data_IF_396624139681
#
_entry.id   IF_396624139681
#
_cell.length_a   1.000
_cell.length_b   1.000
_cell.length_c   1.000
_cell.angle_alpha   90.00
_cell.angle_beta   90.00
_cell.angle_gamma   90.00
#
_symmetry.space_group_name_H-M   'P 1'
#
loop_
_entity.id
_entity.type
_entity.pdbx_description
1 polymer ?
#
# COMPACT_ATOMS: atom_id res chain seq x y z
N UNK A 1 37.31 47.71 21.99
CA UNK A 1 38.02 47.18 20.54
C UNK A 1 37.20 48.11 19.66
N UNK A 2 37.18 49.41 19.72
CA UNK A 2 36.29 50.12 19.05
C UNK A 2 36.70 50.72 17.36
N UNK A 3 35.46 51.19 16.57
CA UNK A 3 35.11 51.21 15.44
C UNK A 3 36.38 52.43 15.00
N UNK A 4 37.03 52.22 13.93
CA UNK A 4 37.13 53.77 12.66
C UNK A 4 37.40 53.25 11.24
N UNK A 5 37.77 53.74 10.46
CA UNK A 5 36.95 55.04 9.35
C UNK A 5 37.46 55.34 8.40
N UNK A 6 36.79 55.64 7.38
CA UNK A 6 37.42 56.56 6.01
C UNK A 6 36.15 56.37 5.05
N UNK A 7 35.63 57.20 5.04
CA UNK A 7 35.56 58.82 4.36
C UNK A 7 36.11 58.71 2.74
N UNK A 8 35.04 58.68 1.58
CA UNK A 8 35.10 59.64 1.11
C UNK A 8 35.30 60.53 -0.17
N UNK A 9 35.16 60.65 -1.07
CA UNK A 9 34.96 61.82 -1.61
C UNK A 9 35.66 61.89 -3.45
N UNK A 10 35.44 62.07 -4.17
CA UNK A 10 35.29 62.43 -5.83
C UNK A 10 34.16 63.57 -6.42
N UNK A 11 33.89 64.64 -6.10
CA UNK A 11 32.69 65.52 -6.59
C UNK A 11 33.75 66.00 -7.89
N UNK A 12 32.61 66.33 -9.19
CA UNK A 12 32.99 67.35 -9.93
C UNK A 12 31.19 67.34 -10.59
N UNK A 13 30.88 68.48 -10.24
CA UNK A 13 29.65 69.11 -10.79
C UNK A 13 29.65 70.44 -11.75
N UNK A 14 28.58 70.51 -12.51
CA UNK A 14 28.13 71.21 -13.62
C UNK A 14 29.01 70.80 -14.60
N UNK A 15 27.40 70.94 -15.62
CA UNK A 15 27.58 71.44 -17.08
C UNK A 15 26.07 71.29 -17.89
N UNK A 16 25.00 71.98 -17.50
CA UNK A 16 23.70 71.75 -17.47
C UNK A 16 23.91 72.76 -19.21
N UNK A 17 23.55 71.71 -20.64
CA UNK A 17 22.70 72.11 -21.83
C UNK A 17 21.63 71.63 -22.13
N UNK A 18 20.45 72.04 -21.83
CA UNK A 18 18.91 71.38 -22.02
C UNK A 18 19.39 71.42 -23.69
N UNK A 19 18.71 70.95 -24.77
CA UNK A 19 17.95 71.16 -25.85
C UNK A 19 17.46 69.75 -26.60
N UNK A 20 16.47 69.74 -27.05
CA UNK A 20 15.04 69.01 -27.09
C UNK A 20 15.03 68.82 -28.40
N UNK A 21 15.40 67.21 -28.79
CA UNK A 21 14.80 66.98 -30.01
C UNK A 21 13.62 65.44 -30.20
N UNK A 22 12.59 65.60 -29.83
CA UNK A 22 12.24 64.41 -30.98
C UNK A 22 12.64 62.81 -30.40
N UNK A 23 11.49 62.19 -29.61
CA UNK A 23 11.45 60.59 -29.78
C UNK A 23 10.11 60.50 -30.25
N UNK A 24 10.94 59.26 -31.70
CA UNK A 24 9.58 58.80 -32.57
C UNK A 24 9.45 58.16 -31.74
N UNK A 25 7.90 57.21 -31.73
CA UNK A 25 7.81 55.59 -30.92
C UNK A 25 7.92 54.70 -32.06
N UNK A 26 8.68 53.75 -31.70
CA UNK A 26 8.62 53.08 -33.15
C UNK A 26 7.62 51.58 -32.41
N UNK A 27 7.13 51.68 -33.54
CA UNK A 27 5.85 50.63 -33.72
C UNK A 27 5.99 49.03 -32.77
N UNK A 28 5.63 48.73 -31.64
CA UNK A 28 5.45 47.42 -31.71
C UNK A 28 4.85 46.86 -32.50
N UNK A 29 5.27 45.85 -33.81
CA UNK A 29 4.03 44.92 -34.30
C UNK A 29 3.78 43.49 -33.42
N UNK A 30 2.08 44.56 -33.08
CA UNK A 30 1.65 42.72 -32.41
C UNK A 30 1.84 41.39 -33.44
N UNK A 31 2.71 40.56 -33.24
CA UNK A 31 2.62 39.46 -33.89
C UNK A 31 1.30 38.67 -33.72
N UNK A 32 0.73 38.43 -34.66
CA UNK A 32 -0.50 37.63 -34.53
C UNK A 32 0.02 36.22 -34.37
N UNK A 33 -0.36 35.64 -33.58
CA UNK A 33 -0.26 34.15 -33.01
C UNK A 33 -0.48 33.94 -34.03
N UNK A 34 -0.58 32.88 -35.55
CA UNK A 34 -1.56 32.24 -36.02
C UNK A 34 -1.95 31.24 -35.27
N UNK A 35 -3.14 30.81 -35.30
CA UNK A 35 -3.53 29.62 -34.82
C UNK A 35 -2.91 28.32 -35.06
N UNK A 36 -2.07 27.55 -34.26
CA UNK A 36 -1.35 26.23 -35.00
C UNK A 36 -2.20 25.88 -35.29
N UNK A 37 -1.96 24.81 -36.66
CA UNK A 37 -2.78 23.94 -37.14
C UNK A 37 -3.16 22.78 -36.02
N UNK A 38 -4.93 22.63 -35.46
CA UNK A 38 -5.12 21.98 -35.22
C UNK A 38 -4.18 20.41 -35.11
N UNK A 39 -3.63 19.72 -34.36
CA UNK A 39 -2.79 18.48 -34.80
C UNK A 39 -3.43 17.89 -35.15
N UNK A 40 -3.07 16.90 -36.18
CA UNK A 40 -3.81 16.25 -37.47
C UNK A 40 -5.20 14.93 -36.39
N UNK A 41 -6.02 15.33 -35.86
CA UNK A 41 -7.18 14.14 -35.24
C UNK A 41 -6.43 12.67 -36.02
N UNK A 42 -5.89 12.11 -34.97
CA UNK A 42 -5.90 10.56 -34.99
C UNK A 42 -6.87 9.47 -35.19
N UNK A 43 -7.16 9.18 -35.66
CA UNK A 43 -8.15 7.75 -35.73
C UNK A 43 -7.89 6.62 -35.56
N UNK A 44 -8.02 6.06 -34.60
CA UNK A 44 -7.93 4.86 -33.92
C UNK A 44 -9.34 3.63 -34.21
N UNK A 45 -9.14 2.34 -34.93
CA UNK A 45 -10.07 1.87 -34.60
C UNK A 45 -10.17 1.33 -33.51
N UNK A 46 -11.31 0.71 -32.77
CA UNK A 46 -10.77 -0.29 -31.63
C UNK A 46 -12.32 -1.25 -31.73
N UNK A 47 -11.95 -2.63 -31.50
CA UNK A 47 -13.05 -3.86 -31.02
C UNK A 47 -12.82 -3.79 -29.56
N UNK A 48 -14.15 -4.70 -29.45
CA UNK A 48 -14.47 -4.87 -27.57
C UNK A 48 -13.45 -5.25 -27.50
N UNK A 49 -12.69 -6.58 -27.80
CA UNK A 49 -11.76 -7.52 -27.37
C UNK A 49 -10.80 -6.48 -27.39
N UNK A 50 -9.92 -5.76 -28.00
CA UNK A 50 -8.72 -4.86 -27.50
C UNK A 50 -9.02 -3.82 -26.83
N UNK A 51 -9.99 -3.33 -26.53
CA UNK A 51 -10.90 -2.40 -25.23
C UNK A 51 -10.78 -3.40 -24.06
N UNK A 52 -11.11 -4.45 -23.84
CA UNK A 52 -10.67 -5.24 -22.79
C UNK A 52 -9.49 -5.44 -22.65
N UNK A 53 -8.92 -5.97 -23.28
CA UNK A 53 -7.35 -6.37 -23.59
C UNK A 53 -6.31 -5.53 -23.13
N UNK A 54 -7.15 -4.13 -23.79
CA UNK A 54 -5.93 -2.92 -23.21
C UNK A 54 -6.14 -2.55 -21.97
N UNK A 55 -7.89 -2.51 -21.24
CA UNK A 55 -8.12 -2.11 -20.13
C UNK A 55 -7.30 -3.58 -18.92
N UNK A 56 -7.74 -4.57 -19.14
CA UNK A 56 -6.93 -5.60 -18.17
C UNK A 56 -5.18 -5.58 -18.27
N UNK A 57 -4.56 -4.86 -19.37
CA UNK A 57 -3.27 -4.62 -18.99
C UNK A 57 -2.90 -3.16 -18.44
N UNK A 58 -3.55 -2.39 -18.64
CA UNK A 58 -2.93 -1.16 -18.45
C UNK A 58 -3.99 -0.83 -17.05
N UNK A 59 -5.28 -1.17 -16.57
CA UNK A 59 -6.23 -0.45 -15.60
C UNK A 59 -5.21 -0.59 -14.31
N UNK A 60 -5.30 1.02 -13.67
CA UNK A 60 -4.67 1.12 -12.54
C UNK A 60 -5.62 0.18 -11.41
N UNK A 61 -6.76 0.28 -11.39
CA UNK A 61 -7.58 -0.70 -10.02
C UNK A 61 -6.87 -1.93 -10.30
N UNK A 62 -6.35 -3.05 -11.50
CA UNK A 62 -6.69 -3.93 -11.78
C UNK A 62 -5.27 -4.57 -10.57
N UNK A 63 -4.63 -3.21 -11.43
CA UNK A 63 -3.15 -3.75 -10.67
C UNK A 63 -2.78 -2.96 -9.40
N UNK A 64 -3.61 -2.42 -8.93
CA UNK A 64 -3.67 -1.94 -7.19
C UNK A 64 -4.07 -3.15 -6.77
N UNK A 65 -5.12 -3.89 -7.27
CA UNK A 65 -5.94 -5.18 -6.77
C UNK A 65 -4.97 -6.63 -6.55
N UNK A 66 -4.14 -6.68 -7.90
CA UNK A 66 -2.91 -7.27 -8.18
C UNK A 66 -2.02 -7.21 -7.09
N UNK A 67 -1.45 -6.18 -6.73
CA UNK A 67 -0.45 -5.93 -5.76
C UNK A 67 -0.88 -6.21 -4.49
N UNK A 68 -2.30 -6.10 -3.58
CA UNK A 68 -3.15 -6.33 -2.89
C UNK A 68 -2.98 -7.93 -2.81
N UNK A 69 -3.72 -8.51 -3.43
CA UNK A 69 -3.81 -9.66 -3.58
C UNK A 69 -1.90 -10.53 -3.11
N UNK A 70 -1.17 -10.04 -3.73
CA UNK A 70 0.33 -10.43 -3.52
C UNK A 70 0.72 -9.84 -2.27
N UNK A 71 0.42 -9.09 -1.63
CA UNK A 71 0.96 -8.39 -0.17
C UNK A 71 -0.16 -9.66 0.38
N UNK A 72 -0.58 -10.04 0.53
CA UNK A 72 -1.52 -11.49 1.53
C UNK A 72 -1.08 -12.57 1.09
N UNK A 73 0.12 -12.73 0.49
CA UNK A 73 0.95 -13.80 0.40
C UNK A 73 2.13 -13.99 1.88
N UNK A 74 2.35 -12.36 1.63
CA UNK A 74 3.38 -12.41 3.02
C UNK A 74 2.51 -12.25 4.05
N UNK A 75 1.54 -12.38 4.16
CA UNK A 75 0.73 -12.48 5.50
C UNK A 75 0.55 -13.62 6.70
N UNK A 76 0.64 -14.59 5.64
CA UNK A 76 1.10 -15.81 5.64
C UNK A 76 2.42 -16.05 6.03
N UNK A 77 3.78 -15.51 5.67
CA UNK A 77 4.54 -15.81 6.21
C UNK A 77 5.43 -15.27 7.13
N UNK A 78 4.52 -14.02 7.70
CA UNK A 78 4.55 -13.56 9.15
C UNK A 78 4.12 -14.04 9.89
N UNK A 79 2.85 -14.76 9.61
CA UNK A 79 2.15 -15.92 10.39
C UNK A 79 2.89 -17.27 10.79
N UNK A 80 3.54 -17.74 10.20
CA UNK A 80 4.60 -18.52 9.72
C UNK A 80 5.81 -18.64 10.55
N UNK A 81 6.34 -17.21 10.18
CA UNK A 81 7.70 -16.62 11.06
C UNK A 81 7.09 -16.68 12.12
N UNK A 82 6.64 -16.83 13.24
CA UNK A 82 6.27 -16.38 14.81
C UNK A 82 6.59 -17.80 15.44
N UNK A 83 6.52 -19.01 14.61
CA UNK A 83 6.86 -20.30 14.87
C UNK A 83 8.88 -20.23 14.75
N UNK A 84 9.18 -19.47 14.11
CA UNK A 84 10.69 -19.05 13.36
C UNK A 84 11.72 -18.83 14.69
N UNK A 85 12.96 -20.06 15.06
CA UNK A 85 13.83 -19.72 15.85
C UNK A 85 14.07 -17.95 16.07
N UNK A 86 14.27 -17.53 17.17
CA UNK A 86 14.68 -15.88 16.95
C UNK A 86 16.14 -16.06 17.74
N UNK A 87 16.90 -15.59 17.63
CA UNK A 87 18.53 -15.19 17.97
C UNK A 87 18.73 -14.32 18.06
N UNK A 88 18.85 -13.64 19.59
CA UNK A 88 19.48 -12.24 20.23
C UNK A 88 20.60 -12.03 20.75
N UNK A 89 21.29 -10.73 20.52
CA UNK A 89 22.19 -10.50 21.08
C UNK A 89 22.25 -9.11 21.63
N UNK A 90 22.30 -9.28 22.82
CA UNK A 90 22.00 -7.85 23.89
C UNK A 90 23.60 -7.64 24.58
N UNK A 91 24.14 -6.27 24.03
CA UNK A 91 24.90 -5.92 24.92
C UNK A 91 25.24 -4.55 25.69
N UNK A 92 25.04 -5.09 27.11
CA UNK A 92 25.22 -4.22 28.13
C UNK A 92 26.58 -3.78 28.98
N UNK A 93 26.88 -2.45 28.89
CA UNK A 93 27.89 -1.93 29.77
C UNK A 93 27.04 -0.91 31.41
N UNK A 94 26.95 -1.23 31.96
CA UNK A 94 26.80 -0.20 33.13
C UNK A 94 28.40 0.32 34.51
N UNK A 95 28.31 1.26 34.59
CA UNK A 95 28.86 1.81 35.65
C UNK A 95 27.30 2.35 37.17
N UNK A 96 27.75 1.60 37.76
CA UNK A 96 27.27 2.55 39.20
C UNK A 96 28.20 2.75 40.22
N UNK A 97 27.85 4.07 40.39
CA UNK A 97 28.58 4.76 41.62
C UNK A 97 27.93 4.95 42.46
N UNK A 98 27.46 4.14 43.76
CA UNK A 98 26.46 4.52 44.95
C UNK A 98 27.01 4.49 45.97
N UNK A 99 26.66 5.94 46.92
CA UNK A 99 26.97 6.06 47.97
C UNK A 99 26.83 5.07 49.22
N UNK A 100 28.03 4.55 49.96
CA UNK A 100 26.94 3.66 50.93
C UNK A 100 26.73 3.96 52.27
N UNK A 101 25.90 3.38 52.96
CA UNK A 101 25.84 4.05 54.05
C UNK A 101 26.01 2.71 55.17
N UNK A 102 26.62 2.10 54.80
CA UNK A 102 27.34 0.68 55.59
C UNK A 102 28.43 0.23 54.99
N UNK A 103 29.27 -0.50 55.60
CA UNK A 103 30.21 -1.70 54.85
C UNK A 103 28.95 -2.45 53.97
N UNK A 104 29.55 -2.94 53.23
CA UNK A 104 28.79 -4.17 51.70
C UNK A 104 29.67 -5.19 52.45
N UNK A 105 29.19 -6.47 52.35
CA UNK A 105 29.79 -7.96 52.33
C UNK A 105 30.82 -7.91 51.12
N UNK A 106 32.73 -8.24 51.44
CA UNK A 106 33.28 -8.28 50.40
C UNK A 106 33.93 -6.72 50.81
N UNK A 107 33.62 -5.93 51.69
CA UNK A 107 34.61 -4.39 51.78
C UNK A 107 35.15 -5.10 53.78
N UNK A 108 36.86 -5.31 53.39
CA UNK A 108 36.88 -5.39 55.11
C UNK A 108 38.38 -4.27 55.50
N UNK A 109 37.32 -3.24 56.43
CA UNK A 109 38.35 -2.87 57.33
C UNK A 109 38.14 -1.25 56.51
N UNK A 110 37.19 -0.91 55.65
CA UNK A 110 36.88 0.87 55.40
C UNK A 110 36.30 1.30 56.65
N UNK A 111 37.14 2.76 57.64
CA UNK A 111 36.30 3.47 57.94
C UNK A 111 34.93 4.21 58.22
N UNK A 112 34.38 3.88 59.21
CA UNK A 112 32.71 4.42 58.99
C UNK A 112 32.71 5.82 58.84
N UNK A 113 33.85 6.62 59.38
CA UNK A 113 33.53 8.22 59.54
C UNK A 113 33.69 9.16 58.66
N UNK A 114 33.71 8.50 56.87
CA UNK A 114 33.60 9.23 55.60
C UNK A 114 32.66 7.91 55.13
N UNK A 115 31.49 8.75 53.89
CA UNK A 115 30.66 8.77 52.99
C UNK A 115 31.44 7.63 52.25
N UNK A 116 31.39 5.89 51.88
CA UNK A 116 31.90 5.19 51.14
C UNK A 116 31.45 5.09 50.53
N UNK A 117 32.34 4.93 48.77
CA UNK A 117 31.55 4.68 47.39
C UNK A 117 31.73 3.21 46.72
N UNK A 118 30.98 3.14 46.07
CA UNK A 118 30.74 1.82 45.66
C UNK A 118 30.91 1.95 44.21
N UNK A 119 31.67 1.85 43.40
CA UNK A 119 31.78 2.04 42.14
C UNK A 119 32.55 0.49 41.45
N UNK A 120 31.06 0.39 40.81
CA UNK A 120 30.74 -1.26 40.09
C UNK A 120 30.73 -1.05 38.50
N UNK A 121 31.56 -1.34 38.00
CA UNK A 121 31.30 -1.51 36.72
C UNK A 121 31.29 -3.05 35.92
N UNK A 122 30.20 -3.41 35.35
CA UNK A 122 29.47 -4.46 34.73
C UNK A 122 29.56 -4.55 33.29
N UNK A 123 29.86 -5.50 32.66
CA UNK A 123 29.96 -5.56 31.01
C UNK A 123 29.57 -6.77 30.78
N UNK A 124 28.00 -6.92 30.46
CA UNK A 124 26.69 -7.97 30.23
C UNK A 124 26.94 -8.24 28.50
N UNK A 125 27.25 -9.91 27.84
CA UNK A 125 26.68 -10.35 26.69
C UNK A 125 25.70 -11.21 27.01
N UNK A 126 24.31 -11.43 26.45
CA UNK A 126 23.24 -11.91 26.49
C UNK A 126 23.37 -12.33 25.00
N UNK A 127 23.12 -13.95 24.94
CA UNK A 127 22.78 -14.90 23.62
C UNK A 127 21.52 -15.34 23.97
N UNK A 128 20.60 -15.27 23.31
CA UNK A 128 18.77 -15.56 23.08
C UNK A 128 18.96 -16.56 21.93
N UNK A 129 18.02 -17.93 22.69
CA UNK A 129 17.84 -18.96 21.03
C UNK A 129 15.92 -18.91 22.10
N UNK A 130 15.34 -18.30 21.36
CA UNK A 130 13.79 -18.28 21.59
C UNK A 130 12.81 -19.45 20.84
N UNK A 131 12.12 -20.09 20.55
CA UNK A 131 11.09 -20.57 19.51
C UNK A 131 9.75 -20.82 19.79
N UNK A 132 8.63 -20.51 19.55
CA UNK A 132 7.24 -21.20 19.56
C UNK A 132 7.55 -22.30 18.91
N UNK A 133 6.77 -23.35 19.21
CA UNK A 133 6.33 -25.00 18.40
C UNK A 133 5.22 -24.75 18.55
N UNK A 134 4.42 -25.10 17.19
CA UNK A 134 2.99 -25.64 16.43
C UNK A 134 2.17 -26.27 18.01
N UNK A 135 3.03 -27.08 19.05
CA UNK A 135 2.30 -27.64 19.65
C UNK A 135 1.72 -26.65 20.91
N UNK A 136 2.42 -25.30 20.88
CA UNK A 136 1.72 -24.41 21.72
C UNK A 136 2.89 -24.16 23.20
N UNK A 137 4.06 -25.09 23.09
CA UNK A 137 5.14 -25.45 23.82
C UNK A 137 6.35 -24.04 23.35
N UNK A 138 7.01 -23.19 24.14
CA UNK A 138 8.05 -22.64 23.98
C UNK A 138 9.03 -23.23 24.45
N UNK A 139 10.32 -22.77 23.76
CA UNK A 139 11.81 -23.25 24.24
C UNK A 139 12.45 -22.15 24.22
N UNK A 140 13.26 -21.65 25.08
CA UNK A 140 14.48 -20.35 25.62
C UNK A 140 15.76 -21.16 25.76
N UNK A 141 17.05 -20.65 25.38
CA UNK A 141 18.21 -20.93 25.72
C UNK A 141 19.15 -19.60 25.63
N UNK A 142 19.26 -18.90 27.14
CA UNK A 142 19.93 -17.98 27.30
C UNK A 142 21.12 -18.43 27.99
N UNK A 143 22.31 -17.99 27.28
CA UNK A 143 23.59 -18.04 27.49
C UNK A 143 24.15 -16.58 27.97
N UNK A 144 24.62 -16.25 28.99
CA UNK A 144 24.56 -14.64 30.12
C UNK A 144 26.08 -13.99 30.37
N UNK A 145 27.27 -14.55 29.55
CA UNK A 145 28.73 -14.35 30.79
C UNK A 145 28.62 -12.49 30.84
N UNK A 146 29.17 -11.90 32.17
CA UNK A 146 29.21 -10.73 32.73
C UNK A 146 30.83 -11.11 33.33
N UNK A 147 31.12 -9.80 33.14
CA UNK A 147 32.53 -9.12 34.07
C UNK A 147 31.99 -8.21 34.49
N UNK A 148 32.19 -8.15 35.70
CA UNK A 148 32.21 -7.50 37.08
C UNK A 148 33.33 -7.21 37.57
N UNK A 149 33.75 -5.35 37.57
CA UNK A 149 35.02 -4.89 38.05
C UNK A 149 34.54 -4.21 39.39
N UNK A 150 35.10 -4.19 40.08
CA UNK A 150 34.43 -3.35 41.75
C UNK A 150 35.90 -2.40 41.88
N UNK A 151 36.03 -1.33 41.68
CA UNK A 151 36.98 -0.50 42.96
C UNK A 151 37.41 -0.63 44.31
N UNK A 152 38.38 -0.37 44.39
CA UNK A 152 39.11 -0.49 45.80
C UNK A 152 39.53 -1.44 45.85
N UNK A 153 39.50 -2.20 47.98
CA UNK A 153 40.45 -3.39 48.13
C UNK A 153 38.69 -4.43 48.73
N UNK A 154 38.11 -4.90 47.42
CA UNK A 154 36.93 -5.71 47.98
C UNK A 154 38.03 -6.90 47.85
N UNK A 155 37.38 -8.16 48.95
CA UNK A 155 37.77 -9.21 49.43
C UNK A 155 37.39 -10.11 48.89
N UNK A 156 37.07 -10.41 47.29
CA UNK A 156 36.12 -11.25 46.75
C UNK A 156 37.49 -11.36 46.02
N UNK A 157 36.56 -13.14 45.39
CA UNK A 157 37.86 -14.54 45.42
C UNK A 157 38.36 -14.10 44.09
N UNK A 158 37.57 -13.43 43.26
CA UNK A 158 38.07 -12.53 41.67
C UNK A 158 38.01 -11.07 41.53
N UNK A 159 38.68 -9.99 41.13
CA UNK A 159 38.49 -8.76 40.90
C UNK A 159 39.29 -8.38 39.86
N UNK A 160 38.77 -8.31 38.45
CA UNK A 160 37.54 -8.60 37.67
C UNK A 160 37.27 -9.69 38.00
N UNK A 161 36.04 -10.28 38.60
CA UNK A 161 35.01 -11.81 38.61
C UNK A 161 34.26 -11.42 37.05
N UNK A 162 34.45 -12.75 36.29
CA UNK A 162 34.03 -13.62 35.50
C UNK A 162 32.94 -14.24 35.74
N UNK A 163 31.63 -14.09 35.35
CA UNK A 163 30.40 -15.30 36.09
C UNK A 163 29.70 -15.11 34.26
N UNK A 164 29.05 -16.43 34.37
CA UNK A 164 27.97 -17.09 33.24
C UNK A 164 27.27 -17.79 33.82
N UNK A 165 26.16 -17.46 33.27
CA UNK A 165 25.12 -18.87 33.02
C UNK A 165 24.32 -19.29 32.19
N UNK A 166 24.44 -20.12 31.38
CA UNK A 166 23.47 -21.09 30.27
C UNK A 166 22.60 -21.39 31.24
N UNK A 167 21.11 -21.25 30.79
CA UNK A 167 20.09 -21.35 31.22
C UNK A 167 18.97 -21.91 30.21
N UNK A 168 18.49 -23.24 30.19
CA UNK A 168 17.48 -23.96 28.91
C UNK A 168 16.16 -24.09 29.80
N UNK A 169 15.31 -23.44 29.30
CA UNK A 169 13.77 -23.09 29.61
C UNK A 169 12.52 -23.79 28.54
N UNK A 170 11.64 -24.77 28.89
CA UNK A 170 11.06 -25.39 28.16
C UNK A 170 9.64 -24.91 29.11
N UNK A 171 8.72 -24.26 28.36
CA UNK A 171 7.04 -23.97 28.94
C UNK A 171 6.03 -24.85 28.03
N UNK A 172 5.17 -25.55 28.44
CA UNK A 172 4.48 -26.39 27.64
C UNK A 172 2.82 -26.17 28.02
N UNK A 173 1.86 -25.15 27.38
CA UNK A 173 0.82 -25.44 27.89
C UNK A 173 0.02 -27.08 27.83
N UNK A 174 -0.74 -27.16 28.71
CA UNK A 174 -1.70 -28.23 28.42
C UNK A 174 -3.32 -28.05 28.62
N UNK A 175 -3.94 -27.00 28.57
CA UNK A 175 -5.25 -26.43 28.16
C UNK A 175 -4.97 -25.39 27.49
N UNK A 176 -5.22 -23.95 27.81
CA UNK A 176 -5.03 -22.81 26.80
C UNK A 176 -4.26 -22.54 26.56
N UNK A 177 -3.92 -22.53 24.78
CA UNK A 177 -2.60 -22.24 23.52
C UNK A 177 -2.54 -23.74 23.28
N UNK A 178 -2.75 -24.78 24.25
CA UNK A 178 -2.31 -25.91 23.95
C UNK A 178 -3.15 -26.83 22.31
N UNK A 179 -2.46 -27.10 21.62
CA UNK A 179 -2.11 -28.55 20.58
C UNK A 179 -2.03 -27.13 18.54
N UNK A 180 -2.20 -28.52 17.78
CA UNK A 180 -1.50 -27.46 16.74
C UNK A 180 -2.48 -26.63 15.82
N UNK A 181 -4.21 -27.45 16.04
CA UNK A 181 -5.26 -26.49 15.52
C UNK A 181 -5.79 -25.10 16.15
N UNK A 182 -5.09 -24.84 17.47
CA UNK A 182 -5.31 -23.50 17.99
C UNK A 182 -3.94 -22.56 17.38
N UNK A 183 -2.56 -22.83 17.80
CA UNK A 183 -1.61 -22.34 17.09
C UNK A 183 -1.62 -21.74 15.62
N UNK A 184 -1.95 -22.89 14.66
CA UNK A 184 -2.03 -23.22 13.49
C UNK A 184 -3.20 -21.46 13.36
N UNK A 185 -4.16 -21.36 13.72
CA UNK A 185 -5.49 -20.98 13.57
C UNK A 185 -5.15 -19.22 12.91
N UNK A 186 -4.37 -18.89 13.39
CA UNK A 186 -3.69 -17.74 12.70
C UNK A 186 -3.12 -17.50 11.39
N UNK A 187 -2.21 -18.54 11.00
CA UNK A 187 -1.70 -19.09 9.79
C UNK A 187 -2.80 -19.11 9.00
N UNK A 188 -4.64 -20.55 9.12
CA UNK A 188 -5.51 -20.48 8.78
C UNK A 188 -5.81 -18.75 8.04
N UNK A 189 -6.48 -18.50 9.36
CA UNK A 189 -6.98 -17.23 8.89
C UNK A 189 -5.81 -16.19 8.05
N UNK A 190 -4.79 -16.23 7.53
CA UNK A 190 -4.14 -15.70 6.83
C UNK A 190 -4.33 -16.33 5.58
N UNK A 191 -3.95 -17.56 5.67
CA UNK A 191 -4.59 -18.51 4.11
C UNK A 191 -5.60 -17.56 3.38
N UNK A 192 -6.89 -18.10 4.42
CA UNK A 192 -8.42 -17.42 4.52
C UNK A 192 -8.37 -16.27 3.52
N UNK A 193 -7.71 -15.41 4.12
CA UNK A 193 -7.54 -14.05 4.09
C UNK A 193 -7.15 -13.65 2.27
N UNK A 194 -5.81 -14.63 1.96
CA UNK A 194 -5.19 -14.26 0.60
C UNK A 194 -6.01 -14.85 -0.20
N UNK A 195 -6.98 -15.82 0.22
CA UNK A 195 -7.65 -16.65 -1.12
C UNK A 195 -8.89 -15.69 -1.07
N UNK A 196 -9.80 -15.11 0.21
CA UNK A 196 -10.83 -14.00 0.29
C UNK A 196 -9.99 -13.15 -0.94
N UNK A 197 -9.16 -12.35 -0.69
CA UNK A 197 -8.23 -11.26 -1.51
C UNK A 197 -8.24 -11.66 -3.14
N UNK A 198 -7.58 -12.81 -3.40
CA UNK A 198 -7.65 -13.47 -4.42
C UNK A 198 -9.55 -13.51 -5.12
N UNK A 199 -10.51 -14.04 -4.68
CA UNK A 199 -11.73 -13.23 -4.63
C UNK A 199 -11.81 -11.89 -5.36
N UNK A 200 -11.53 -10.98 -4.20
CA UNK A 200 -11.42 -9.64 -4.62
C UNK A 200 -11.21 -8.98 -5.73
N UNK A 201 -10.09 -9.55 -6.19
CA UNK A 201 -9.08 -9.24 -7.46
C UNK A 201 -9.96 -9.79 -8.90
N UNK A 202 -10.57 -11.39 -8.89
CA UNK A 202 -11.32 -11.35 -9.97
C UNK A 202 -12.83 -10.54 -10.03
N UNK A 203 -13.24 -10.35 -8.71
CA UNK A 203 -14.55 -9.25 -8.80
C UNK A 203 -13.59 -8.16 -9.27
N UNK A 204 -13.01 -7.69 -9.01
CA UNK A 204 -12.45 -6.16 -9.81
C UNK A 204 -12.04 -6.42 -11.10
N UNK A 205 -11.67 -7.89 -11.85
CA UNK A 205 -11.56 -7.55 -13.19
C UNK A 205 -12.70 -7.95 -13.70
N UNK A 206 -13.86 -8.45 -13.40
CA UNK A 206 -14.91 -8.59 -13.97
C UNK A 206 -15.67 -7.48 -14.03
N UNK A 207 -15.58 -6.43 -12.96
CA UNK A 207 -16.38 -4.90 -12.77
C UNK A 207 -15.83 -4.45 -13.86
N UNK A 208 -14.60 -4.59 -14.17
CA UNK A 208 -14.07 -3.49 -15.17
C UNK A 208 -13.63 -4.36 -16.41
N UNK A 209 -14.14 -5.56 -16.54
CA UNK A 209 -14.68 -5.80 -17.80
C UNK A 209 -15.87 -5.14 -18.14
N UNK A 210 -16.83 -5.77 -17.39
CA UNK A 210 -18.51 -5.32 -17.24
C UNK A 210 -18.31 -3.38 -17.92
N UNK A 211 -17.55 -2.42 -17.13
CA UNK A 211 -17.90 -0.88 -17.02
C UNK A 211 -16.81 -0.97 -18.37
N UNK A 212 -15.81 -1.73 -19.23
CA UNK A 212 -15.38 -1.29 -20.18
C UNK A 212 -16.41 -1.64 -21.43
N UNK A 213 -17.49 -3.22 -21.40
CA UNK A 213 -17.96 -3.36 -22.09
C UNK A 213 -19.15 -2.48 -22.38
N UNK A 214 -19.63 -1.74 -21.17
CA UNK A 214 -20.88 -0.57 -21.03
C UNK A 214 -20.10 0.65 -21.63
N UNK A 215 -19.27 1.16 -21.69
CA UNK A 215 -19.01 2.12 -22.46
C UNK A 215 -18.41 2.11 -23.92
N UNK A 216 -17.59 1.14 -23.74
CA UNK A 216 -18.07 0.62 -26.02
C UNK A 216 -18.92 0.41 -26.25
N UNK A 217 -20.15 0.30 -26.12
CA UNK A 217 -21.28 -0.17 -26.72
C UNK A 217 -22.49 1.03 -26.27
N UNK A 218 -22.08 1.61 -25.01
CA UNK A 218 -22.52 3.45 -25.05
C UNK A 218 -21.63 4.29 -26.49
N UNK A 219 -20.37 4.30 -26.53
CA UNK A 219 -19.84 4.71 -27.86
C UNK A 219 -20.33 3.96 -28.92
N UNK A 220 -20.50 2.86 -29.26
CA UNK A 220 -21.17 2.65 -30.54
C UNK A 220 -23.01 2.80 -30.82
N UNK A 221 -23.22 3.01 -29.94
CA UNK A 221 -24.95 3.80 -29.71
C UNK A 221 -25.05 5.25 -30.14
N UNK A 222 -23.78 5.86 -29.62
CA UNK A 222 -23.88 7.30 -29.88
C UNK A 222 -22.98 7.56 -30.94
N UNK A 223 -22.65 6.56 -31.83
CA UNK A 223 -22.10 6.75 -32.96
C UNK A 223 -23.13 7.11 -33.81
N UNK A 224 -23.96 5.58 -33.61
CA UNK A 224 -25.65 4.97 -34.49
C UNK A 224 -25.98 6.32 -34.53
N UNK A 225 -26.03 7.10 -33.06
CA UNK A 225 -27.26 8.40 -33.13
C UNK A 225 -26.55 9.12 -33.49
N UNK A 226 -25.57 9.60 -33.91
CA UNK A 226 -25.02 10.81 -34.96
C UNK A 226 -25.25 10.32 -36.42
N UNK A 227 -25.56 9.09 -36.99
CA UNK A 227 -25.51 8.87 -37.68
C UNK A 227 -27.22 8.84 -38.43
N UNK A 228 -27.81 9.13 -37.60
CA UNK A 228 -29.58 9.03 -37.53
C UNK A 228 -29.91 10.69 -37.37
N UNK A 229 -28.98 11.46 -36.76
CA UNK A 229 -28.85 12.59 -36.35
C UNK A 229 -28.63 13.70 -38.04
N UNK A 230 -27.43 12.83 -39.11
CA UNK A 230 -27.00 13.78 -40.13
C UNK A 230 -28.29 13.01 -40.95
N UNK A 231 -28.73 11.94 -40.78
CA UNK A 231 -29.70 11.72 -41.56
C UNK A 231 -30.54 12.77 -42.09
N UNK A 232 -31.31 12.97 -40.35
CA UNK A 232 -32.64 14.00 -40.38
C UNK A 232 -32.06 15.41 -40.76
N UNK A 233 -31.49 15.40 -40.41
CA UNK A 233 -30.35 17.32 -41.19
C UNK A 233 -30.65 17.28 -42.76
N UNK A 234 -30.05 15.88 -43.08
CA UNK A 234 -30.26 15.90 -44.50
C UNK A 234 -31.67 16.05 -45.27
N UNK A 235 -32.43 15.60 -44.66
CA UNK A 235 -33.93 15.31 -44.73
C UNK A 235 -34.54 16.74 -44.84
N UNK A 236 -34.20 17.64 -44.01
CA UNK A 236 -34.62 18.85 -43.58
C UNK A 236 -34.11 19.89 -44.34
N UNK A 237 -32.81 19.53 -45.06
CA UNK A 237 -32.41 20.54 -45.54
C UNK A 237 -32.80 20.17 -47.36
N UNK A 238 -33.22 19.32 -47.47
CA UNK A 238 -33.86 18.87 -48.72
C UNK A 238 -35.54 19.86 -48.72
N UNK A 239 -35.94 19.17 -47.57
CA UNK A 239 -37.31 20.22 -47.21
C UNK A 239 -37.34 21.33 -47.47
N UNK A 240 -36.08 21.81 -47.09
CA UNK A 240 -35.67 23.56 -46.95
C UNK A 240 -36.00 23.97 -48.06
N UNK A 241 -34.97 23.41 -49.43
CA UNK A 241 -34.71 23.33 -50.74
C UNK A 241 -35.88 23.58 -51.22
N UNK A 242 -37.02 22.54 -51.69
CA UNK A 242 -38.15 22.33 -51.96
C UNK A 242 -38.66 23.64 -51.31
N UNK A 243 -39.14 23.83 -50.17
CA UNK A 243 -39.79 25.33 -49.88
C UNK A 243 -39.93 26.71 -50.48
N UNK A 244 -38.03 26.76 -50.22
CA UNK A 244 -37.62 27.69 -50.85
C UNK A 244 -37.98 27.77 -52.34
N UNK A 245 -37.84 26.84 -53.08
CA UNK A 245 -38.09 27.14 -54.85
C UNK A 245 -39.99 26.56 -54.76
N UNK A 246 -40.85 26.21 -53.89
CA UNK A 246 -41.91 26.88 -54.79
C UNK A 246 -42.58 28.45 -53.81
N UNK A 247 -41.32 28.76 -53.05
CA UNK A 247 -42.13 30.36 -52.26
C UNK A 247 -41.62 30.93 -53.58
N UNK A 248 -40.32 30.41 -54.17
CA UNK A 248 -39.96 31.14 -55.44
C UNK A 248 -40.89 31.53 -57.09
N UNK A 249 -41.83 30.35 -56.40
CA UNK A 249 -42.57 29.84 -57.26
C UNK A 249 -44.09 30.96 -57.13
N UNK A 250 -43.99 31.21 -56.02
CA UNK A 250 -45.65 31.92 -55.53
C UNK A 250 -46.43 30.86 -55.18
N UNK A 251 -46.31 29.83 -54.86
CA UNK A 251 -47.23 28.49 -54.48
C UNK A 251 -47.05 28.13 -52.64
N UNK A 252 -46.87 28.69 -52.30
CA UNK A 252 -46.04 28.54 -50.95
C UNK A 252 -46.07 29.60 -49.90
N UNK A 253 -46.33 29.87 -48.85
CA UNK A 253 -46.22 31.04 -47.87
C UNK A 253 -44.62 31.43 -47.75
N UNK A 254 -44.50 32.10 -47.33
CA UNK A 254 -42.97 32.84 -46.59
C UNK A 254 -42.70 31.99 -45.06
N UNK A 255 -43.68 32.16 -44.80
CA UNK A 255 -43.94 31.46 -43.09
C UNK A 255 -43.66 29.99 -42.98
N UNK A 256 -43.63 28.99 -44.02
CA UNK A 256 -43.50 27.98 -44.06
C UNK A 256 -42.08 27.57 -44.59
N UNK A 257 -41.42 28.21 -45.53
CA UNK A 257 -39.90 28.62 -45.22
C UNK A 257 -39.15 29.17 -44.18
N UNK A 258 -39.51 29.95 -43.84
CA UNK A 258 -39.31 29.95 -41.94
C UNK A 258 -39.24 28.93 -41.28
N UNK A 259 -40.14 28.18 -41.47
CA UNK A 259 -40.79 26.71 -40.22
C UNK A 259 -39.38 25.66 -40.84
N UNK A 260 -39.39 25.90 -41.95
CA UNK A 260 -37.99 24.82 -42.37
C UNK A 260 -36.78 25.41 -41.51
N UNK A 261 -36.39 26.65 -42.18
CA UNK A 261 -35.67 27.25 -42.21
C UNK A 261 -34.82 26.82 -40.19
N UNK A 262 -36.04 27.56 -39.62
CA UNK A 262 -36.17 27.16 -38.19
C UNK A 262 -36.07 25.28 -37.75
N UNK A 263 -36.08 24.84 -37.92
CA UNK A 263 -36.47 23.17 -38.30
C UNK A 263 -34.87 22.76 -38.72
N UNK A 264 -34.45 23.07 -39.77
CA UNK A 264 -33.00 22.87 -40.02
C UNK A 264 -31.70 23.14 -39.43
N UNK A 265 -31.87 24.77 -38.42
CA UNK A 265 -30.81 24.95 -37.52
C UNK A 265 -31.44 23.96 -36.45
N UNK A 266 -32.59 23.80 -36.00
CA UNK A 266 -33.20 22.65 -34.72
C UNK A 266 -31.63 21.64 -35.04
N UNK A 267 -31.82 21.04 -36.12
CA UNK A 267 -31.10 19.64 -36.41
C UNK A 267 -29.86 19.74 -36.63
N UNK A 268 -29.05 21.07 -36.99
CA UNK A 268 -27.73 21.18 -36.89
C UNK A 268 -27.49 21.12 -35.00
N UNK A 269 -28.03 21.74 -34.45
CA UNK A 269 -27.92 21.45 -33.30
C UNK A 269 -27.87 20.41 -32.53
N UNK A 270 -28.78 19.97 -33.01
CA UNK A 270 -29.33 17.81 -32.46
C UNK A 270 -27.83 17.35 -33.19
N UNK A 271 -26.91 17.45 -34.50
CA UNK A 271 -26.11 16.94 -34.95
C UNK A 271 -24.86 17.17 -34.23
N UNK A 272 -24.82 18.48 -33.46
CA UNK A 272 -23.88 19.05 -33.14
C UNK A 272 -23.64 18.55 -31.01
N UNK A 273 -25.21 18.01 -30.90
CA UNK A 273 -24.75 17.61 -29.70
C UNK A 273 -24.69 16.36 -29.32
N UNK A 274 -24.87 15.57 -30.85
CA UNK A 274 -24.65 14.11 -31.10
C UNK A 274 -22.97 13.67 -30.92
N UNK A 275 -22.38 15.05 -31.52
CA UNK A 275 -20.86 14.74 -31.68
C UNK A 275 -20.42 14.82 -30.57
N UNK A 276 -21.14 16.25 -29.92
CA UNK A 276 -20.33 16.30 -28.24
C UNK A 276 -20.32 14.45 -27.74
N UNK A 277 -21.75 14.33 -27.45
CA UNK A 277 -21.96 13.20 -26.68
C UNK A 277 -20.76 12.10 -27.16
N UNK A 278 -20.55 11.95 -28.39
CA UNK A 278 -19.44 10.41 -29.27
C UNK A 278 -18.04 10.98 -28.45
N UNK A 279 -17.72 12.44 -28.17
CA UNK A 279 -16.63 12.56 -28.02
C UNK A 279 -16.46 12.35 -26.24
N UNK A 280 -17.58 13.05 -24.93
CA UNK A 280 -17.96 12.79 -23.91
C UNK A 280 -17.56 11.04 -23.66
N UNK A 281 -18.00 10.53 -25.00
CA UNK A 281 -17.89 8.75 -24.39
C UNK A 281 -16.80 8.18 -24.99
N UNK A 282 -16.28 8.57 -26.31
CA UNK A 282 -13.95 8.72 -26.55
C UNK A 282 -13.76 8.73 -24.87
N UNK A 283 -13.46 9.87 -24.69
CA UNK A 283 -12.57 10.57 -23.39
C UNK A 283 -13.44 9.05 -22.00
N UNK A 284 -15.20 8.62 -21.97
CA UNK A 284 -14.97 8.35 -20.75
C UNK A 284 -14.29 6.37 -20.96
N UNK A 285 -14.11 5.91 -22.22
CA UNK A 285 -13.67 5.14 -22.97
C UNK A 285 -11.55 4.92 -22.46
N UNK A 286 -11.52 6.13 -22.77
CA UNK A 286 -9.73 6.16 -22.67
C UNK A 286 -9.46 6.31 -21.35
N UNK A 287 -10.42 6.85 -20.39
CA UNK A 287 -9.79 6.79 -19.15
C UNK A 287 -10.09 5.42 -18.47
N UNK A 288 -10.66 4.53 -18.80
CA UNK A 288 -11.00 2.99 -18.30
C UNK A 288 -9.69 2.73 -19.36
N UNK A 289 -9.18 2.47 -20.34
CA UNK A 289 -7.94 2.04 -20.87
C UNK A 289 -6.82 2.41 -20.70
N UNK A 290 -7.11 3.41 -19.89
CA UNK A 290 -5.66 4.19 -18.87
C UNK A 290 -4.51 4.17 -20.05
N UNK A 291 -4.69 5.36 -20.91
CA UNK A 291 -3.34 5.51 -21.89
C UNK A 291 -2.28 5.76 -21.15
N UNK A 292 -0.92 5.88 -21.54
CA UNK A 292 -0.11 6.67 -21.29
C UNK A 292 0.01 8.06 -21.26
N UNK A 293 0.84 8.93 -20.80
CA UNK A 293 1.00 10.48 -20.77
C UNK A 293 1.45 10.52 -22.20
N UNK A 294 1.67 10.30 -23.05
CA UNK A 294 2.09 10.65 -23.86
C UNK A 294 1.35 10.54 -24.88
N UNK A 295 -0.01 9.26 -25.14
CA UNK A 295 -1.04 9.31 -25.99
C UNK A 295 -2.27 9.84 -25.08
N UNK A 296 -2.12 10.58 -23.76
CA UNK A 296 -3.23 11.46 -23.60
C UNK A 296 -3.21 13.00 -24.29
N UNK A 297 -1.93 13.20 -24.32
CA UNK A 297 -1.22 14.46 -24.61
C UNK A 297 -1.99 14.57 -26.40
N UNK A 298 -2.36 13.70 -27.39
CA UNK A 298 -2.99 13.30 -28.36
C UNK A 298 -4.42 13.37 -28.53
N UNK A 299 -4.87 14.14 -29.61
CA UNK A 299 -6.29 14.46 -30.04
C UNK A 299 -6.67 12.78 -30.78
N UNK A 300 -6.93 11.89 -30.33
CA UNK A 300 -7.14 10.49 -30.38
C UNK A 300 -8.65 10.48 -30.87
N UNK A 301 -9.11 10.08 -31.90
CA UNK A 301 -10.79 9.58 -32.27
C UNK A 301 -10.82 8.24 -31.64
N UNK A 302 -11.54 7.64 -31.51
CA UNK A 302 -11.81 6.40 -31.18
C UNK A 302 -12.82 5.49 -32.19
N UNK A 303 -12.97 4.98 -33.13
CA UNK A 303 -13.66 4.57 -33.99
C UNK A 303 -14.31 2.91 -33.48
N UNK A 304 -15.42 2.54 -32.91
CA UNK A 304 -15.45 1.37 -32.75
C UNK A 304 -15.77 0.55 -33.76
N UNK A 305 -15.33 -0.98 -34.40
CA UNK A 305 -15.35 -1.57 -34.97
C UNK A 305 -16.59 -2.87 -35.40
N UNK A 306 -17.05 -2.87 -34.02
CA UNK A 306 -17.95 -4.05 -33.65
C UNK A 306 -19.50 -3.67 -33.70
N UNK A 307 -20.45 -4.39 -34.36
CA UNK A 307 -21.72 -3.57 -34.36
C UNK A 307 -22.72 -4.70 -33.36
N UNK A 308 -23.58 -3.80 -33.18
CA UNK A 308 -24.65 -4.39 -32.13
C UNK A 308 -25.01 -5.70 -32.03
N UNK A 309 -24.71 -6.47 -30.97
CA UNK A 309 -25.19 -7.89 -31.25
C UNK A 309 -26.70 -8.16 -31.33
N UNK A 310 -27.33 -8.87 -31.55
CA UNK A 310 -28.56 -8.80 -32.47
C UNK A 310 -29.27 -10.39 -31.56
N UNK A 311 -28.85 -11.28 -30.76
CA UNK A 311 -29.22 -12.06 -30.32
C UNK A 311 -28.34 -12.59 -29.01
N UNK A 312 -29.12 -12.77 -27.91
CA UNK A 312 -28.28 -13.59 -26.89
C UNK A 312 -29.16 -14.81 -26.53
N UNK A 313 -28.20 -15.79 -26.62
CA UNK A 313 -29.10 -16.91 -25.97
C UNK A 313 -29.40 -17.07 -24.52
N UNK A 314 -31.04 -16.93 -24.17
CA UNK A 314 -31.23 -17.07 -22.98
C UNK A 314 -30.89 -18.30 -21.89
N UNK A 315 -30.51 -18.00 -21.17
CA UNK A 315 -29.89 -18.92 -19.94
C UNK A 315 -31.40 -19.13 -19.09
N UNK A 316 -31.08 -20.36 -18.54
CA UNK A 316 -32.15 -20.09 -17.77
C UNK A 316 -32.23 -19.71 -16.50
N UNK A 317 -33.13 -19.21 -15.89
CA UNK A 317 -32.95 -18.99 -14.07
C UNK A 317 -32.35 -19.61 -13.67
N UNK A 318 -32.37 -20.86 -13.00
CA UNK A 318 -32.09 -21.99 -12.19
C UNK A 318 -30.81 -22.27 -13.23
N UNK A 319 -30.46 -21.92 -13.90
CA UNK A 319 -29.03 -22.45 -14.72
C UNK A 319 -27.95 -21.58 -13.91
N UNK A 320 -28.26 -20.01 -13.89
CA UNK A 320 -27.88 -18.93 -13.89
C UNK A 320 -27.59 -19.01 -12.32
N UNK A 321 -28.77 -19.35 -11.40
CA UNK A 321 -28.67 -19.59 -10.18
C UNK A 321 -27.54 -20.32 -9.78
N UNK A 322 -27.11 -21.86 -10.05
CA UNK A 322 -26.54 -22.73 -9.69
C UNK A 322 -24.87 -22.28 -10.30
N UNK A 323 -25.11 -21.59 -11.30
CA UNK A 323 -23.23 -20.89 -11.76
C UNK A 323 -23.40 -19.90 -11.32
N UNK A 324 -23.82 -18.84 -10.36
CA UNK A 324 -23.97 -18.07 -9.42
C UNK A 324 -23.39 -18.24 -8.18
N UNK A 325 -23.95 -19.60 -7.43
CA UNK A 325 -23.32 -19.98 -6.37
C UNK A 325 -22.53 -20.54 -6.57
N UNK A 326 -21.81 -21.18 -7.61
CA UNK A 326 -20.88 -21.94 -7.48
C UNK A 326 -19.47 -20.84 -8.10
N UNK A 327 -19.28 -19.77 -8.69
CA UNK A 327 -18.38 -18.97 -9.54
C UNK A 327 -18.34 -17.59 -9.21
N UNK A 328 -19.40 -17.18 -8.94
CA UNK A 328 -19.94 -15.47 -8.07
C UNK A 328 -18.52 -15.14 -6.78
N UNK A 329 -17.46 -14.52 -7.19
CA UNK A 329 -16.55 -14.05 -6.17
C UNK A 329 -17.39 -14.01 -5.04
N UNK A 330 -18.34 -12.62 -5.05
CA UNK A 330 -18.79 -12.59 -3.44
C UNK A 330 -19.11 -13.47 -3.02
N UNK A 331 -19.69 -14.35 -3.27
CA UNK A 331 -20.35 -15.75 -2.73
C UNK A 331 -18.79 -16.22 -1.87
N UNK A 332 -18.03 -16.82 -3.01
CA UNK A 332 -16.68 -17.52 -2.37
C UNK A 332 -16.12 -16.78 -1.57
N UNK A 333 -16.25 -15.31 -1.77
CA UNK A 333 -15.71 -13.93 -0.50
C UNK A 333 -16.48 -14.39 0.66
N UNK A 334 -17.59 -14.56 0.58
CA UNK A 334 -18.55 -14.94 1.98
C UNK A 334 -18.06 -16.30 2.54
N UNK A 335 -17.99 -17.33 1.79
CA UNK A 335 -17.56 -18.83 2.19
C UNK A 335 -16.13 -18.58 2.87
N UNK A 336 -15.44 -17.92 2.42
CA UNK A 336 -13.90 -17.52 2.82
C UNK A 336 -14.28 -16.61 4.54
N UNK A 337 -15.02 -15.94 4.71
CA UNK A 337 -15.51 -15.20 5.81
C UNK A 337 -15.99 -16.24 6.50
N UNK A 338 -17.23 -17.01 6.48
CA UNK A 338 -17.46 -18.04 6.93
C UNK A 338 -16.25 -19.16 7.66
N UNK A 339 -15.24 -19.34 6.64
CA UNK A 339 -14.18 -20.42 7.31
C UNK A 339 -13.59 -19.21 8.72
N UNK A 340 -13.46 -18.40 8.09
CA UNK A 340 -12.26 -17.38 9.17
C UNK A 340 -12.77 -16.95 10.62
N UNK A 341 -14.58 -16.77 10.66
CA UNK A 341 -15.27 -16.66 11.46
C UNK A 341 -15.31 -18.21 12.39
N UNK A 342 -15.53 -19.10 11.64
CA UNK A 342 -15.32 -20.14 12.94
C UNK A 342 -14.17 -20.94 13.03
N UNK A 343 -12.54 -20.51 12.78
CA UNK A 343 -11.44 -20.63 13.40
C UNK A 343 -11.14 -19.85 14.20
N UNK A 344 -11.82 -18.41 14.24
CA UNK A 344 -12.06 -17.38 15.58
C UNK A 344 -12.74 -17.97 16.15
N UNK A 345 -14.06 -18.63 15.80
CA UNK A 345 -14.82 -19.48 17.57
C UNK A 345 -14.24 -20.37 18.19
N UNK A 346 -13.22 -21.14 17.55
CA UNK A 346 -12.60 -22.65 17.79
C UNK A 346 -11.46 -21.73 18.74
N UNK A 347 -10.74 -20.73 18.29
CA UNK A 347 -9.63 -19.82 19.11
C UNK A 347 -10.10 -19.77 19.81
N UNK A 348 -11.27 -18.54 20.67
CA UNK A 348 -11.83 -17.89 21.65
C UNK A 348 -12.44 -19.19 22.45
N UNK A 349 -13.09 -20.36 21.89
CA UNK A 349 -13.51 -21.28 23.31
C UNK A 349 -11.98 -21.82 23.55
N UNK A 350 -10.65 -21.85 22.99
CA UNK A 350 -9.67 -22.38 23.68
C UNK A 350 -9.05 -21.26 25.11
N UNK A 351 -9.58 -19.81 24.39
CA UNK A 351 -8.89 -18.94 25.25
C UNK A 351 -9.40 -19.28 26.98
N UNK A 352 -10.88 -19.35 26.96
CA UNK A 352 -11.51 -19.67 28.17
C UNK A 352 -11.35 -20.75 29.05
N UNK A 353 -10.23 -21.54 28.48
CA UNK A 353 -9.38 -22.29 29.45
C UNK A 353 -8.50 -22.15 30.28
N UNK A 354 -8.25 -22.29 31.42
CA UNK A 354 -7.01 -21.98 32.21
C UNK A 354 -6.18 -22.25 31.84
N UNK A 355 -4.59 -21.27 32.24
CA UNK A 355 -3.19 -21.10 31.75
C UNK A 355 -2.74 -22.31 32.55
N UNK A 356 -2.95 -23.50 32.37
CA UNK A 356 -2.36 -24.45 32.58
C UNK A 356 -0.94 -25.15 32.17
N UNK A 357 0.00 -24.60 32.52
CA UNK A 357 1.56 -25.14 31.77
C UNK A 357 2.56 -25.61 32.78
N UNK A 358 3.32 -26.35 32.11
CA UNK A 358 4.87 -27.09 32.54
C UNK A 358 5.54 -26.19 32.45
N UNK A 359 6.49 -26.05 33.19
CA UNK A 359 7.82 -24.95 33.26
C UNK A 359 8.89 -26.26 33.39
N UNK A 360 10.06 -26.48 33.27
CA UNK A 360 10.99 -27.15 33.05
C UNK A 360 12.17 -25.73 33.43
N UNK A 361 13.05 -26.01 33.62
CA UNK A 361 14.08 -25.08 33.77
C UNK A 361 15.60 -26.12 34.06
N UNK A 362 16.85 -25.98 33.21
CA UNK A 362 17.96 -26.69 33.67
C UNK A 362 19.09 -25.80 33.24
N UNK A 363 20.19 -25.44 34.47
CA UNK A 363 21.24 -24.40 33.74
C UNK A 363 22.79 -24.76 34.41
N UNK A 364 23.45 -23.99 34.12
CA UNK A 364 24.66 -24.00 34.53
C UNK A 364 25.49 -22.46 34.83
N UNK A 365 26.59 -22.71 35.69
CA UNK A 365 26.77 -21.63 35.88
C UNK A 365 28.47 -21.43 36.22
N UNK A 366 29.22 -20.44 35.44
CA UNK A 366 30.78 -19.97 35.81
C UNK A 366 31.49 -19.27 36.75
N UNK A 367 32.29 -19.29 37.34
CA UNK A 367 32.53 -18.10 37.59
C UNK A 367 34.39 -18.29 37.76
N UNK A 368 35.11 -17.65 37.24
CA UNK A 368 36.76 -17.60 36.47
C UNK A 368 37.03 -16.29 36.76
N UNK A 369 38.59 -16.61 36.88
CA UNK A 369 39.36 -15.63 37.05
C UNK A 369 39.65 -14.10 36.09
N UNK A 370 39.57 -15.11 34.65
CA UNK A 370 39.07 -14.69 33.61
C UNK A 370 38.12 -15.44 32.60
N UNK A 371 37.85 -15.04 31.63
CA UNK A 371 37.23 -15.77 30.58
C UNK A 371 36.74 -16.97 29.98
N UNK A 372 38.24 -17.20 29.58
CA UNK A 372 38.44 -18.83 29.87
C UNK A 372 38.12 -20.05 30.80
N UNK A 373 38.73 -19.28 31.83
CA UNK A 373 38.45 -20.44 33.81
C UNK A 373 36.82 -19.91 33.49
N UNK A 374 36.26 -19.09 33.34
CA UNK A 374 34.77 -19.01 33.66
C UNK A 374 34.19 -19.98 32.31
N UNK A 375 34.23 -20.21 30.89
CA UNK A 375 33.72 -20.93 30.32
C UNK A 375 34.09 -22.51 30.88
N UNK A 376 35.02 -22.99 31.22
CA UNK A 376 35.62 -23.82 31.28
C UNK A 376 34.90 -24.58 32.40
N UNK A 377 34.53 -23.49 33.12
CA UNK A 377 33.60 -23.89 34.77
C UNK A 377 31.99 -24.28 34.27
N UNK A 378 31.80 -23.07 33.45
CA UNK A 378 30.34 -23.16 33.04
C UNK A 378 29.86 -24.48 32.06
N UNK A 379 30.50 -24.90 31.48
CA UNK A 379 30.45 -26.23 30.66
C UNK A 379 31.27 -27.51 31.20
N UNK A 380 32.08 -27.15 32.45
CA UNK A 380 32.21 -28.18 33.44
C UNK A 380 31.38 -28.42 33.78
N UNK A 381 30.45 -28.24 34.25
CA UNK A 381 29.14 -29.13 35.36
C UNK A 381 29.28 -29.12 36.40
N UNK A 382 29.72 -28.14 37.29
CA UNK A 382 30.16 -28.21 38.63
C UNK A 382 29.40 -27.52 39.58
N UNK A 383 28.92 -26.56 38.62
CA UNK A 383 27.70 -26.12 39.17
C UNK A 383 26.16 -25.90 38.36
N UNK A 384 25.75 -26.52 38.66
CA UNK A 384 24.33 -26.52 37.58
C UNK A 384 23.06 -26.50 38.65
N UNK A 385 21.72 -26.15 38.11
CA UNK A 385 20.53 -26.30 38.62
C UNK A 385 19.90 -26.62 37.75
N UNK A 386 18.89 -27.33 38.32
CA UNK A 386 17.64 -27.75 37.59
C UNK A 386 16.16 -27.85 38.40
N UNK A 387 15.01 -27.21 37.64
CA UNK A 387 13.55 -27.19 38.53
C UNK A 387 12.31 -27.78 37.64
N UNK A 388 11.58 -27.76 37.69
CA UNK A 388 10.23 -28.25 37.24
C UNK A 388 9.06 -27.94 38.35
N UNK A 389 8.03 -27.22 37.32
CA UNK A 389 6.72 -27.12 38.24
C UNK A 389 5.73 -27.04 37.05
N UNK A 390 4.20 -26.54 37.76
CA UNK A 390 3.08 -26.65 36.93
C UNK A 390 3.33 -24.76 37.45
N UNK A 391 2.65 -24.36 36.57
CA UNK A 391 2.65 -22.65 36.41
C UNK A 391 0.64 -22.29 35.79
N UNK A 392 0.12 -21.64 36.86
CA UNK A 392 -1.26 -21.94 36.42
C UNK A 392 -1.57 -20.48 36.11
#
# INVERSE_FOLDING_TARGET
MLAHHQIDRSLVLSGVIFLLTMVLPTATAWSVVQPEKPAAELREAISLTDAVLRALQHNLDITISRQTKESRLTDIIFEQAKFDPLFSINGQYNRAVAPLNRPVFGFSGAALDEIQKFDQNQTQLTFDLTQNLLTGANYDVNFSPARTFVAGNPTFLFNPGYQSGLAFTLTQPFLRNFGVDVNRTFIRIAQNSAKFEEQVFLDRVLTVIATVEQAFWELVFANENLTVAQAALKAAEELLASNRAKAKAGVMAIVEVLQAEAAVASRVEQTLIAEKAIRDQEDQLRRLLNPSEQELRQDVRLGPLDKPVQSLEPISVEEAIDIAIERRPEVLQASKNIETTELNIKFAKNQLLPNLSFQGTAGMAGLGKDAGDMLQRNFGGDFYNYGAGLVL
#
